data_IF_579960198507
#
_entry.id   IF_579960198507
#
_cell.length_a   1.000
_cell.length_b   1.000
_cell.length_c   1.000
_cell.angle_alpha   90.00
_cell.angle_beta   90.00
_cell.angle_gamma   90.00
#
_symmetry.space_group_name_H-M   'P 1'
#
loop_
_entity.id
_entity.type
_entity.pdbx_description
1 polymer ?
#
# COMPACT_ATOMS: atom_id res chain seq x y z
N UNK A 1 -13.49 17.74 -13.94
CA UNK A 1 -12.80 16.58 -13.50
C UNK A 1 -13.40 15.30 -14.13
N UNK A 2 -13.42 14.33 -15.13
CA UNK A 2 -14.13 13.06 -15.63
C UNK A 2 -14.14 12.18 -14.08
N UNK A 3 -15.27 12.04 -14.14
CA UNK A 3 -15.92 11.03 -12.59
C UNK A 3 -15.31 9.85 -12.71
N UNK A 4 -14.31 9.15 -13.93
CA UNK A 4 -13.73 8.24 -13.61
C UNK A 4 -12.26 8.54 -13.05
N UNK A 5 -11.70 10.06 -13.40
CA UNK A 5 -10.74 10.50 -12.96
C UNK A 5 -10.39 10.42 -11.38
N UNK A 6 -11.86 11.03 -10.94
CA UNK A 6 -12.28 11.20 -9.76
C UNK A 6 -12.08 9.71 -8.72
N UNK A 7 -12.50 8.87 -9.23
CA UNK A 7 -12.45 7.68 -8.92
C UNK A 7 -11.03 6.91 -8.67
N UNK A 8 -10.33 7.27 -9.62
CA UNK A 8 -8.61 6.94 -9.16
C UNK A 8 -8.24 7.23 -8.25
N UNK A 9 -8.44 8.37 -8.08
CA UNK A 9 -7.89 9.53 -7.03
C UNK A 9 -8.33 9.07 -5.74
N UNK A 10 -9.79 8.74 -5.27
CA UNK A 10 -10.08 8.22 -4.24
C UNK A 10 -9.49 7.05 -3.66
N UNK A 11 -9.42 6.29 -5.16
CA UNK A 11 -8.95 4.90 -4.79
C UNK A 11 -7.58 4.96 -4.48
N UNK A 12 -6.33 5.95 -5.08
CA UNK A 12 -4.98 5.86 -4.77
C UNK A 12 -5.07 6.61 -3.52
N UNK A 13 -5.58 7.40 -2.77
CA UNK A 13 -5.53 8.10 -1.51
C UNK A 13 -6.18 6.98 -0.38
N UNK A 14 -7.40 6.17 -0.56
CA UNK A 14 -7.31 5.32 -0.01
C UNK A 14 -6.06 3.82 0.13
N UNK A 15 -5.86 3.95 -1.11
CA UNK A 15 -4.69 2.70 -1.28
C UNK A 15 -3.55 3.33 -0.32
N UNK A 16 -2.62 4.39 -0.57
CA UNK A 16 -1.79 5.19 -0.11
C UNK A 16 -2.02 5.70 1.82
N UNK A 17 -2.82 5.45 2.41
CA UNK A 17 -3.76 5.35 3.70
C UNK A 17 -2.94 3.74 3.70
N UNK A 18 -3.26 2.56 3.13
CA UNK A 18 -3.20 2.24 3.33
C UNK A 18 -1.82 0.87 3.53
N UNK A 19 -1.19 1.27 2.64
CA UNK A 19 0.43 1.59 2.32
C UNK A 19 0.78 1.91 3.49
N UNK A 20 0.91 3.16 4.36
CA UNK A 20 1.26 3.80 5.10
C UNK A 20 1.10 2.89 6.57
N UNK A 21 -0.10 2.86 6.42
CA UNK A 21 -0.81 1.69 8.10
C UNK A 21 0.38 0.51 7.74
N UNK A 22 0.30 -0.25 6.90
CA UNK A 22 1.20 -1.49 6.84
C UNK A 22 2.78 -1.39 6.62
N UNK A 23 3.12 -0.42 6.31
CA UNK A 23 4.71 0.32 6.48
C UNK A 23 5.17 0.62 7.86
N UNK A 24 4.28 1.59 8.27
CA UNK A 24 3.99 1.38 9.74
C UNK A 24 4.30 0.51 10.84
N UNK A 25 3.41 -0.90 10.30
CA UNK A 25 3.00 -1.94 11.18
C UNK A 25 4.30 -2.70 11.05
N UNK A 26 5.31 -2.62 9.84
CA UNK A 26 6.17 -3.45 9.37
C UNK A 26 7.46 -2.90 10.25
N UNK A 27 7.83 -1.64 9.94
CA UNK A 27 9.11 -1.10 10.18
C UNK A 27 8.91 -0.42 11.73
N UNK A 28 7.85 -0.13 12.40
CA UNK A 28 7.57 0.15 13.40
C UNK A 28 7.34 -0.50 14.83
N UNK A 29 6.60 -1.78 14.51
CA UNK A 29 5.93 -2.02 15.42
C UNK A 29 6.32 -3.24 15.76
N UNK A 30 6.81 -3.46 17.24
CA UNK A 30 7.93 -5.06 17.85
C UNK A 30 7.26 -5.81 18.10
N UNK A 31 5.65 -5.78 17.47
CA UNK A 31 4.59 -7.21 16.87
C UNK A 31 5.31 -7.51 15.86
N UNK A 32 5.53 -7.27 14.99
CA UNK A 32 5.87 -7.46 13.57
C UNK A 32 7.11 -8.38 13.78
N UNK A 33 7.87 -8.31 14.64
CA UNK A 33 9.22 -9.44 14.87
C UNK A 33 8.59 -10.47 15.13
N UNK A 34 7.61 -10.73 15.95
CA UNK A 34 7.39 -11.98 16.46
C UNK A 34 6.45 -12.83 15.49
N UNK A 35 6.17 -12.16 14.55
CA UNK A 35 5.56 -12.92 13.54
C UNK A 35 6.80 -13.87 13.01
N UNK A 36 6.21 -15.17 12.38
CA UNK A 36 7.13 -16.27 11.44
C UNK A 36 7.70 -15.36 10.30
N UNK A 37 8.80 -15.97 10.11
CA UNK A 37 9.80 -15.46 9.07
C UNK A 37 8.97 -15.49 7.44
N UNK A 38 8.11 -16.58 7.35
CA UNK A 38 7.57 -16.41 6.11
C UNK A 38 6.09 -15.32 6.11
N UNK A 39 5.92 -15.50 7.11
CA UNK A 39 4.63 -14.59 7.10
C UNK A 39 4.79 -12.65 7.46
N UNK A 40 6.10 -12.51 7.99
CA UNK A 40 6.92 -11.28 7.48
C UNK A 40 7.58 -10.87 6.23
N UNK A 41 7.78 -11.73 5.17
CA UNK A 41 7.76 -12.15 3.98
C UNK A 41 6.74 -11.74 2.93
N UNK A 42 5.74 -12.11 3.21
CA UNK A 42 4.45 -12.31 2.73
C UNK A 42 3.94 -10.72 3.13
N UNK A 43 4.03 -10.14 4.00
CA UNK A 43 3.77 -8.50 5.04
C UNK A 43 4.58 -7.34 3.40
N UNK A 44 5.70 -8.34 3.78
CA UNK A 44 6.85 -7.12 2.88
C UNK A 44 6.47 -6.93 1.25
N UNK A 45 6.37 -8.58 0.91
CA UNK A 45 5.70 -8.66 -0.92
C UNK A 45 4.22 -7.44 -1.09
N UNK A 46 3.11 -7.49 0.17
CA UNK A 46 2.30 -7.27 0.08
C UNK A 46 2.14 -5.57 -0.31
N UNK A 47 3.21 -5.19 0.52
CA UNK A 47 3.45 -3.55 0.62
C UNK A 47 3.94 -3.48 -0.67
N UNK A 48 4.90 -3.83 -1.24
CA UNK A 48 5.91 -3.68 -2.29
C UNK A 48 4.66 -3.79 -3.93
N UNK A 49 3.77 -5.30 -4.05
CA UNK A 49 2.70 -5.00 -4.60
C UNK A 49 1.98 -3.91 -4.59
N UNK A 50 1.29 -3.18 -3.14
CA UNK A 50 0.63 -2.37 -3.12
C UNK A 50 0.66 -0.62 -3.54
N UNK A 51 2.27 -1.10 -3.61
CA UNK A 51 2.94 0.12 -3.84
C UNK A 51 3.46 0.43 -5.64
N UNK A 52 3.40 -0.81 -6.28
CA UNK A 52 3.19 -0.95 -6.90
C UNK A 52 2.10 -0.50 -8.09
N UNK A 53 1.14 -0.69 -7.36
CA UNK A 53 -0.61 -0.68 -7.94
C UNK A 53 -0.53 0.55 -7.49
N UNK A 54 0.03 1.58 -6.87
CA UNK A 54 -0.35 2.89 -6.31
C UNK A 54 0.36 3.85 -7.44
N UNK A 55 1.73 3.62 -7.79
CA UNK A 55 2.17 4.07 -8.82
C UNK A 55 1.60 4.13 -10.28
N UNK A 56 1.09 2.64 -10.82
CA UNK A 56 0.14 2.67 -11.93
C UNK A 56 -0.84 3.59 -11.76
N UNK A 57 -1.84 3.85 -10.46
CA UNK A 57 -2.87 4.51 -9.92
C UNK A 57 -2.17 6.23 -10.97
N UNK A 58 -1.27 6.73 -10.06
CA UNK A 58 -0.39 7.49 -10.63
C UNK A 58 -0.29 7.78 -11.59
N UNK A 59 -0.09 7.00 -12.57
CA UNK A 59 0.15 7.10 -13.83
C UNK A 59 -0.74 7.38 -14.88
N UNK A 60 -1.95 6.66 -14.51
CA UNK A 60 -3.16 7.02 -15.04
C UNK A 60 -4.15 8.23 -14.80
N UNK A 61 -3.95 9.10 -13.63
CA UNK A 61 -4.55 10.05 -13.38
C UNK A 61 -3.53 11.22 -13.91
N UNK A 62 -2.30 11.11 -14.30
CA UNK A 62 -1.72 12.21 -15.15
C UNK A 62 -2.59 12.33 -16.48
#
# INVERSE_FOLDING_TARGET
>A
MNNYKLRLQKELEDLDLKIEKLNNFIEKNEIFKTIDLKEQELLKEQREIMTKYANILRKRIK
#
